data_IF_934043054811
#
_entry.id   IF_934043054811
#
_cell.length_a   1.000
_cell.length_b   1.000
_cell.length_c   1.000
_cell.angle_alpha   90.00
_cell.angle_beta   90.00
_cell.angle_gamma   90.00
#
_symmetry.space_group_name_H-M   'P 1'
#
loop_
_entity.id
_entity.type
_entity.pdbx_description
1 polymer ?
#
# COMPACT_ATOMS: atom_id res chain seq x y z
N UNK A 1 -12.78 4.80 8.12
CA UNK A 1 -12.13 4.94 6.71
C UNK A 1 -12.38 4.29 5.34
N UNK A 2 -12.55 4.43 4.35
CA UNK A 2 -12.50 3.74 3.29
C UNK A 2 -11.33 3.34 2.30
N UNK A 3 -10.19 3.90 2.67
CA UNK A 3 -8.90 4.20 2.33
C UNK A 3 -8.39 2.80 2.70
N UNK A 4 -7.82 2.60 1.08
CA UNK A 4 -6.89 1.06 1.38
C UNK A 4 -5.72 1.05 1.26
N UNK A 5 -4.71 -0.13 2.23
CA UNK A 5 -3.31 -0.08 2.27
C UNK A 5 -3.07 -0.73 0.86
N UNK A 6 -1.76 -0.69 0.94
CA UNK A 6 -1.05 -1.52 -0.03
C UNK A 6 -0.55 -3.33 -0.12
N UNK A 7 -1.13 -3.19 1.30
CA UNK A 7 -1.25 -4.77 1.84
C UNK A 7 -3.34 -5.20 1.42
N UNK A 8 -3.89 -4.76 1.05
CA UNK A 8 -5.26 -5.23 0.21
C UNK A 8 -6.21 -5.11 1.21
N UNK A 9 -5.84 -4.69 2.58
CA UNK A 9 -6.52 -4.20 3.76
C UNK A 9 -7.02 -2.92 3.68
N UNK A 10 -8.44 -2.16 4.57
CA UNK A 10 -8.79 -1.25 4.80
C UNK A 10 -7.80 -0.68 5.71
N UNK A 11 -8.34 0.77 5.71
CA UNK A 11 -7.48 1.69 6.90
C UNK A 11 -8.16 0.91 8.45
N UNK A 12 -9.51 0.81 8.67
CA UNK A 12 -9.96 0.21 9.35
C UNK A 12 -9.55 -1.13 10.12
N UNK A 13 -9.27 -1.63 9.04
CA UNK A 13 -8.91 -3.39 9.25
C UNK A 13 -7.09 -3.24 10.09
N UNK A 14 -6.94 -1.66 10.31
CA UNK A 14 -5.07 -1.91 10.72
C UNK A 14 -5.67 -1.13 12.62
N UNK A 15 -4.43 -1.38 13.08
CA UNK A 15 -4.74 -0.51 14.95
C UNK A 15 -4.68 0.79 14.72
N UNK A 16 -5.79 2.10 14.46
CA UNK A 16 -5.55 3.12 13.92
C UNK A 16 -5.82 4.18 15.68
N UNK A 17 -6.43 3.16 16.51
CA UNK A 17 -7.32 4.29 17.81
C UNK A 17 -6.09 4.24 18.59
N UNK A 18 -5.06 2.63 18.81
CA UNK A 18 -4.12 2.53 19.76
C UNK A 18 -3.11 2.42 18.92
N UNK A 19 -2.43 3.24 18.18
CA UNK A 19 -1.20 2.74 17.33
C UNK A 19 0.22 2.44 18.58
N UNK A 20 0.64 1.78 18.49
CA UNK A 20 2.28 1.24 19.12
C UNK A 20 3.06 1.97 18.46
N UNK A 21 3.88 2.86 18.81
CA UNK A 21 5.08 3.32 18.16
C UNK A 21 5.00 3.94 16.94
N UNK A 22 3.77 4.81 16.86
CA UNK A 22 3.08 5.11 15.57
C UNK A 22 2.96 4.10 14.48
N UNK A 23 3.11 3.70 14.85
CA UNK A 23 2.70 2.31 13.63
C UNK A 23 1.58 1.85 13.41
N UNK A 24 0.77 1.90 12.64
CA UNK A 24 -0.67 1.60 12.24
C UNK A 24 -0.77 -0.08 11.53
N UNK A 25 -0.23 -0.73 12.68
CA UNK A 25 -0.41 -2.29 11.33
C UNK A 25 -1.42 -2.88 11.30
N UNK A 26 -1.84 -3.97 10.72
CA UNK A 26 -3.14 -4.62 10.31
C UNK A 26 -3.29 -5.33 11.25
N UNK A 27 -4.55 -5.63 11.82
CA UNK A 27 -5.21 -6.61 13.10
C UNK A 27 -5.25 -8.24 12.10
N UNK A 28 -4.92 -8.16 10.97
CA UNK A 28 -5.20 -9.38 10.75
C UNK A 28 -3.80 -10.14 10.56
N UNK A 29 -3.74 -11.19 11.79
CA UNK A 29 -2.68 -12.17 11.71
C UNK A 29 -1.97 -12.79 10.90
N UNK A 30 -2.72 -12.74 9.49
CA UNK A 30 -1.90 -13.82 8.08
C UNK A 30 -1.07 -12.22 7.06
N UNK A 31 -1.64 -11.46 7.75
CA UNK A 31 -0.95 -10.19 7.08
C UNK A 31 0.43 -9.35 7.79
N UNK A 32 1.28 -9.21 6.79
CA UNK A 32 2.76 -9.02 7.30
C UNK A 32 3.20 -7.45 6.98
N UNK A 33 1.97 -6.77 6.97
CA UNK A 33 2.70 -5.38 6.72
C UNK A 33 3.12 -4.34 8.02
N UNK A 34 3.56 -3.92 7.53
CA UNK A 34 4.88 -3.00 8.56
C UNK A 34 3.81 -2.04 8.83
N UNK A 35 3.13 -1.06 8.49
CA UNK A 35 1.97 -0.05 8.35
C UNK A 35 0.76 0.12 7.80
N UNK A 36 0.54 0.88 8.00
CA UNK A 36 -0.60 1.39 6.84
C UNK A 36 0.24 2.29 5.69
N UNK A 37 -0.15 2.24 4.49
CA UNK A 37 0.74 2.23 3.20
C UNK A 37 -0.37 2.84 2.49
N UNK A 38 -0.93 4.14 1.94
CA UNK A 38 -1.98 4.40 1.39
C UNK A 38 -2.10 4.14 -0.14
N UNK A 39 -3.10 3.83 -1.04
CA UNK A 39 -3.26 3.09 -2.50
C UNK A 39 -4.42 4.49 -3.13
N UNK A 40 -4.61 5.12 -3.88
CA UNK A 40 -5.01 6.07 -4.50
C UNK A 40 -6.31 5.69 -5.30
N UNK A 41 -6.66 4.62 -4.74
CA UNK A 41 -7.82 3.92 -5.87
C UNK A 41 -9.21 4.63 -5.31
N UNK A 42 -10.13 4.52 -6.07
CA UNK A 42 -11.16 5.24 -5.74
C UNK A 42 -12.30 3.97 -6.36
N UNK A 43 -13.36 3.12 -5.46
CA UNK A 43 -14.05 2.62 -6.27
C UNK A 43 -13.26 1.10 -6.67
N UNK A 44 -13.89 1.10 -7.81
CA UNK A 44 -13.53 -0.64 -8.28
C UNK A 44 -12.20 -0.71 -9.61
N UNK A 45 -11.26 0.90 -9.11
CA UNK A 45 -10.40 0.99 -9.57
C UNK A 45 -9.12 0.24 -9.14
N UNK A 46 -7.89 -0.29 -9.54
CA UNK A 46 -6.69 -0.90 -9.28
C UNK A 46 -5.38 -0.40 -9.64
N UNK A 47 -4.30 0.11 -8.71
CA UNK A 47 -3.63 0.59 -9.27
C UNK A 47 -2.34 -0.66 -9.20
N UNK A 48 -2.41 -0.67 -10.87
CA UNK A 48 -1.56 -1.33 -11.25
C UNK A 48 0.10 -1.15 -11.30
N UNK A 49 1.17 -1.88 -11.46
CA UNK A 49 2.88 -1.71 -11.69
C UNK A 49 2.92 -1.50 -12.69
N UNK A 50 4.40 -1.22 -13.27
CA UNK A 50 4.66 -0.94 -14.48
C UNK A 50 4.75 -2.44 -15.29
N UNK A 51 4.75 -3.68 -14.41
CA UNK A 51 4.75 -4.85 -14.99
C UNK A 51 3.04 -5.19 -15.24
N UNK A 52 1.98 -4.49 -15.33
CA UNK A 52 0.68 -4.71 -15.42
C UNK A 52 -0.21 -5.44 -14.31
N UNK A 53 0.86 -5.97 -12.91
CA UNK A 53 -0.07 -6.63 -11.85
C UNK A 53 -0.68 -5.48 -10.69
N UNK A 54 -1.79 -5.95 -10.40
CA UNK A 54 -2.30 -5.32 -9.49
C UNK A 54 -1.11 -5.01 -8.43
N UNK A 55 -1.41 -4.24 -7.64
CA UNK A 55 -0.71 -3.76 -6.22
C UNK A 55 -0.68 -4.80 -4.82
N UNK A 56 -1.50 -5.15 -5.12
CA UNK A 56 -2.07 -6.68 -4.35
C UNK A 56 -1.61 -7.87 -4.18
N UNK A 57 -1.03 -8.08 -5.84
CA UNK A 57 0.25 -8.86 -6.54
C UNK A 57 1.44 -8.89 -6.40
N UNK A 58 2.05 -7.80 -5.16
CA UNK A 58 3.40 -7.59 -4.91
C UNK A 58 3.17 -7.72 -2.89
N UNK A 59 4.56 -7.98 -2.53
CA UNK A 59 4.71 -8.54 -0.80
C UNK A 59 4.55 -7.04 -0.42
N UNK A 60 3.64 -6.57 0.63
CA UNK A 60 3.55 -5.74 1.51
C UNK A 60 4.90 -5.33 2.24
N UNK A 61 5.91 -5.99 2.07
CA UNK A 61 7.25 -5.53 3.37
C UNK A 61 8.20 -5.22 1.54
N UNK A 62 8.74 -5.69 0.63
CA UNK A 62 9.28 -5.74 0.10
C UNK A 62 8.78 -5.27 -1.17
N UNK A 63 7.71 -4.86 -1.34
CA UNK A 63 7.03 -5.00 -2.52
C UNK A 63 7.81 -5.32 -3.90
N UNK A 64 8.09 -6.18 -3.96
CA UNK A 64 8.87 -7.11 -4.97
C UNK A 64 7.12 -7.81 -5.24
N UNK A 65 6.77 -7.87 -6.43
CA UNK A 65 5.96 -9.07 -7.44
C UNK A 65 5.98 -10.81 -7.27
N UNK A 66 4.89 -10.72 -6.37
CA UNK A 66 4.71 -12.53 -5.86
C UNK A 66 4.48 -13.09 -7.17
N UNK A 67 4.41 -12.59 -8.88
CA UNK A 67 4.02 -13.47 -9.93
C UNK A 67 5.06 -14.19 -10.04
N UNK A 68 4.81 -15.57 -10.66
CA UNK A 68 6.32 -15.94 -11.06
C UNK A 68 7.06 -15.30 -12.28
N UNK A 69 8.32 -15.25 -12.35
CA UNK A 69 8.85 -15.31 -13.26
C UNK A 69 8.71 -13.72 -14.11
N UNK A 70 7.98 -12.59 -12.99
CA UNK A 70 7.31 -11.28 -13.61
C UNK A 70 9.34 -10.33 -13.05
N UNK A 71 9.73 -9.96 -14.08
CA UNK A 71 10.72 -9.69 -14.31
C UNK A 71 11.28 -7.50 -13.86
N UNK A 72 9.99 -7.42 -12.53
CA UNK A 72 10.17 -6.24 -11.97
C UNK A 72 10.90 -6.53 -10.81
N UNK A 73 12.39 -6.39 -10.60
CA UNK A 73 12.74 -7.50 -9.93
C UNK A 73 12.85 -6.07 -8.21
N UNK A 74 12.43 -4.94 -8.49
CA UNK A 74 13.23 -4.59 -7.44
C UNK A 74 12.03 -3.68 -6.34
N UNK A 75 11.34 -3.13 -6.65
CA UNK A 75 9.74 -2.67 -5.92
C UNK A 75 8.85 -2.46 -7.39
N UNK A 76 7.73 -2.14 -6.36
CA UNK A 76 6.25 -1.99 -7.15
C UNK A 76 6.62 -0.27 -7.91
N UNK A 77 5.90 -0.19 -9.10
CA UNK A 77 6.48 0.67 -9.90
C UNK A 77 5.34 1.31 -10.41
N UNK A 78 4.15 2.59 -10.18
CA UNK A 78 3.30 2.70 -11.01
C UNK A 78 3.54 3.76 -11.70
N UNK A 79 2.82 3.71 -13.29
CA UNK A 79 3.03 5.20 -14.05
C UNK A 79 1.80 5.99 -13.55
N UNK A 80 0.77 6.15 -12.75
CA UNK A 80 -0.33 6.72 -11.81
C UNK A 80 0.59 8.02 -11.58
N UNK A 81 -0.10 9.01 -12.20
CA UNK A 81 -0.05 10.39 -11.81
C UNK A 81 -1.04 10.99 -10.56
N UNK A 82 -0.25 11.28 -9.94
CA UNK A 82 -1.49 12.22 -8.60
C UNK A 82 -1.63 13.98 -9.35
N UNK A 83 -2.61 14.37 -8.86
CA UNK A 83 -3.24 15.59 -9.20
C UNK A 83 -1.88 16.66 -9.33
N UNK A 84 -1.02 16.16 -7.94
CA UNK A 84 0.39 17.11 -7.93
C UNK A 84 1.39 17.08 -9.22
N UNK A 85 1.27 16.02 -9.86
CA UNK A 85 1.74 15.85 -11.18
C UNK A 85 3.17 14.58 -11.09
N UNK A 86 3.36 14.40 -9.97
CA UNK A 86 4.46 13.07 -9.29
C UNK A 86 3.84 11.85 -9.46
N UNK A 87 4.54 10.72 -9.45
CA UNK A 87 3.86 9.33 -9.71
C UNK A 87 3.80 9.05 -8.15
N UNK A 88 3.45 7.41 -8.08
CA UNK A 88 2.83 7.23 -7.13
C UNK A 88 3.86 6.65 -5.89
N UNK A 89 4.75 6.46 -6.61
CA UNK A 89 5.96 5.96 -6.08
C UNK A 89 7.23 6.87 -5.67
N UNK A 90 6.60 8.37 -5.54
CA UNK A 90 7.44 9.99 -5.29
C UNK A 90 6.24 10.34 -3.74
N UNK A 91 5.54 9.57 -3.63
CA UNK A 91 4.59 9.58 -2.36
C UNK A 91 4.69 9.09 -1.00
N UNK A 92 4.87 9.49 -0.17
CA UNK A 92 4.94 8.28 1.20
C UNK A 92 3.75 8.64 2.40
N UNK A 93 3.18 7.71 2.43
CA UNK A 93 1.90 7.55 3.78
C UNK A 93 3.18 8.32 5.35
N UNK A 94 2.09 9.27 6.04
CA UNK A 94 2.23 9.60 6.90
C UNK A 94 1.22 9.59 7.60
N UNK A 95 1.66 8.99 9.15
CA UNK A 95 0.28 8.64 9.68
C UNK A 95 0.72 9.62 11.13
N UNK A 96 -0.57 10.58 11.30
CA UNK A 96 -0.12 11.53 12.56
C UNK A 96 -1.11 10.38 13.11
N UNK A 97 -0.62 10.60 14.75
CA UNK A 97 -1.27 9.94 15.61
C UNK A 97 -1.37 11.28 16.67
N UNK A 98 -2.41 11.63 17.30
CA UNK A 98 -2.40 12.52 18.52
C UNK A 98 -1.92 12.19 19.41
N UNK A 99 -0.52 13.22 19.66
CA UNK A 99 0.20 13.51 20.44
C UNK A 99 -0.24 14.70 21.55
#
# INVERSE_FOLDING_TARGET
PASMCFCGHRFKEHEYMMPKNKKVVCKNKQCSCPQFNYIPIFGSQDLKCVCHHSYTEHDPITKKCTKGQCGCNTRFQSSWLCTCGQKYNDHVTIIETRD
#
